data_IF_102548318453
#
_entry.id   IF_102548318453
#
_cell.length_a   1.000
_cell.length_b   1.000
_cell.length_c   1.000
_cell.angle_alpha   90.00
_cell.angle_beta   90.00
_cell.angle_gamma   90.00
#
_symmetry.space_group_name_H-M   'P 1'
#
loop_
_entity.id
_entity.type
_entity.pdbx_description
1 polymer ?
#
# COMPACT_ATOMS: atom_id res chain seq x y z
N UNK A 1 83.39 -39.67 -34.54
CA UNK A 1 81.98 -40.95 -34.00
C UNK A 1 80.95 -40.00 -33.54
N UNK A 2 79.97 -40.10 -33.94
CA UNK A 2 78.72 -40.14 -33.79
C UNK A 2 77.84 -39.04 -33.34
N UNK A 3 76.71 -38.70 -34.44
CA UNK A 3 76.14 -37.45 -34.11
C UNK A 3 74.87 -38.61 -33.31
N UNK A 4 74.10 -38.54 -33.10
CA UNK A 4 72.90 -38.85 -32.58
C UNK A 4 71.57 -38.26 -33.69
N UNK A 5 70.93 -38.83 -34.24
CA UNK A 5 69.79 -38.54 -34.79
C UNK A 5 68.37 -38.69 -33.85
N UNK A 6 67.68 -37.79 -33.49
CA UNK A 6 66.32 -38.53 -33.03
C UNK A 6 65.59 -38.39 -34.35
N UNK A 7 64.96 -39.73 -33.90
CA UNK A 7 63.82 -40.05 -34.64
C UNK A 7 62.61 -39.30 -33.62
N UNK A 8 61.95 -38.35 -34.40
CA UNK A 8 60.38 -38.32 -34.05
C UNK A 8 59.51 -39.03 -33.88
N UNK A 9 59.37 -39.97 -32.99
CA UNK A 9 58.36 -40.93 -33.13
C UNK A 9 56.88 -40.14 -33.02
N UNK A 10 56.19 -40.47 -34.31
CA UNK A 10 54.96 -40.20 -35.12
C UNK A 10 53.71 -41.30 -34.27
N UNK A 11 53.77 -41.56 -32.73
CA UNK A 11 52.90 -42.20 -31.96
C UNK A 11 52.77 -41.21 -31.23
N UNK A 12 51.44 -39.67 -31.11
CA UNK A 12 50.48 -39.26 -30.45
C UNK A 12 49.75 -38.65 -30.48
N UNK A 13 48.65 -39.57 -31.49
CA UNK A 13 47.82 -39.45 -32.08
C UNK A 13 46.46 -40.30 -32.42
N UNK A 14 46.24 -40.91 -31.31
CA UNK A 14 45.57 -42.00 -31.09
C UNK A 14 45.02 -42.10 -29.43
N UNK A 15 44.13 -41.49 -28.84
CA UNK A 15 43.33 -41.77 -28.07
C UNK A 15 42.36 -40.52 -27.02
N UNK A 16 42.46 -39.94 -28.43
CA UNK A 16 40.89 -39.04 -27.98
C UNK A 16 39.72 -39.63 -27.79
N UNK A 17 39.74 -40.03 -26.89
CA UNK A 17 37.98 -41.03 -26.39
C UNK A 17 37.04 -40.27 -26.87
N UNK A 18 36.63 -40.25 -28.18
CA UNK A 18 35.28 -39.00 -28.33
C UNK A 18 34.31 -39.30 -27.09
N UNK A 19 34.14 -38.13 -26.64
CA UNK A 19 33.02 -37.94 -26.03
C UNK A 19 31.67 -38.00 -27.05
N UNK A 20 31.28 -39.33 -26.88
CA UNK A 20 30.15 -39.61 -27.93
C UNK A 20 29.09 -39.33 -26.49
N UNK A 21 29.00 -38.21 -26.54
CA UNK A 21 27.59 -37.63 -25.89
C UNK A 21 26.46 -38.06 -26.94
N UNK A 22 26.18 -39.12 -27.20
CA UNK A 22 25.09 -39.85 -27.57
C UNK A 22 23.58 -39.43 -26.26
N UNK A 23 23.66 -38.32 -26.19
CA UNK A 23 22.54 -38.19 -25.98
C UNK A 23 21.30 -39.24 -26.85
N UNK A 24 21.09 -40.53 -26.66
CA UNK A 24 19.96 -41.08 -27.86
C UNK A 24 18.45 -41.12 -27.18
N UNK A 25 18.49 -39.45 -26.53
CA UNK A 25 16.84 -39.14 -27.16
C UNK A 25 16.61 -39.62 -28.42
N UNK A 26 15.01 -40.37 -28.49
CA UNK A 26 14.54 -40.29 -29.94
C UNK A 26 14.28 -39.19 -30.38
N UNK A 27 13.83 -38.76 -31.67
CA UNK A 27 12.72 -37.63 -31.73
C UNK A 27 11.88 -37.65 -31.10
N UNK A 28 11.43 -37.53 -29.55
CA UNK A 28 10.52 -37.44 -29.12
C UNK A 28 9.94 -35.90 -29.25
N UNK A 29 8.73 -36.03 -29.81
CA UNK A 29 8.01 -34.65 -30.26
C UNK A 29 7.26 -33.76 -29.00
N UNK A 30 7.81 -33.10 -27.82
CA UNK A 30 7.19 -32.17 -26.86
C UNK A 30 6.09 -30.94 -27.44
N UNK A 31 5.75 -31.38 -28.15
CA UNK A 31 4.85 -30.29 -28.48
C UNK A 31 4.10 -29.48 -27.63
N UNK A 32 3.26 -30.14 -26.96
CA UNK A 32 3.14 -29.42 -25.44
C UNK A 32 3.67 -27.93 -25.00
N UNK A 33 5.15 -29.01 -24.74
CA UNK A 33 5.62 -28.03 -24.11
C UNK A 33 6.40 -26.60 -24.90
N UNK A 34 6.44 -26.54 -26.51
CA UNK A 34 6.79 -25.67 -27.54
C UNK A 34 5.40 -25.02 -27.92
N UNK A 35 4.21 -25.35 -27.38
CA UNK A 35 3.24 -24.48 -27.81
C UNK A 35 2.69 -24.18 -26.38
N UNK A 36 3.25 -23.99 -24.99
CA UNK A 36 2.98 -23.72 -24.17
C UNK A 36 4.24 -22.48 -24.01
N UNK A 37 5.31 -22.69 -24.66
CA UNK A 37 6.21 -21.20 -24.74
C UNK A 37 5.44 -20.53 -25.97
N UNK A 38 5.01 -20.61 -26.69
CA UNK A 38 4.30 -20.03 -27.79
C UNK A 38 3.16 -19.13 -26.90
N UNK A 39 2.36 -19.84 -26.01
CA UNK A 39 1.23 -19.48 -25.43
C UNK A 39 1.72 -17.88 -24.46
N UNK A 40 2.93 -18.22 -23.51
CA UNK A 40 3.86 -17.47 -22.85
C UNK A 40 3.86 -16.45 -23.82
N UNK A 41 4.81 -16.15 -24.57
CA UNK A 41 4.70 -15.15 -25.43
C UNK A 41 3.75 -13.97 -25.93
N UNK A 42 2.67 -15.05 -26.39
CA UNK A 42 1.44 -14.25 -26.27
C UNK A 42 0.72 -13.81 -25.42
N UNK A 43 0.74 -14.29 -23.76
CA UNK A 43 0.53 -13.66 -22.86
C UNK A 43 1.35 -12.81 -22.48
N UNK A 44 2.98 -12.37 -22.08
CA UNK A 44 3.67 -11.40 -22.34
C UNK A 44 3.71 -10.52 -23.25
N UNK A 45 2.96 -11.04 -24.47
CA UNK A 45 3.22 -9.72 -25.55
C UNK A 45 1.93 -8.72 -25.17
N UNK A 46 0.84 -9.14 -24.04
CA UNK A 46 -0.65 -8.46 -23.94
C UNK A 46 -0.67 -7.84 -22.78
N UNK A 47 0.37 -7.70 -22.39
CA UNK A 47 0.55 -7.01 -20.93
C UNK A 47 1.11 -5.73 -20.55
N UNK A 48 1.77 -4.79 -21.93
CA UNK A 48 1.90 -3.96 -21.92
C UNK A 48 0.49 -2.74 -22.15
N UNK A 49 -0.29 -3.41 -23.17
CA UNK A 49 -1.53 -2.87 -23.34
C UNK A 49 -2.30 -2.77 -22.26
N UNK A 50 -2.17 -3.61 -21.59
CA UNK A 50 -3.58 -3.94 -20.25
C UNK A 50 -3.13 -3.96 -18.72
N UNK A 51 -1.90 -3.40 -18.38
CA UNK A 51 -1.20 -2.76 -17.03
C UNK A 51 -1.22 -0.58 -17.28
N UNK A 52 -0.93 -0.17 -18.26
CA UNK A 52 -1.01 1.26 -18.54
C UNK A 52 -1.88 1.65 -19.64
N UNK A 53 -2.54 2.64 -19.32
CA UNK A 53 -2.65 3.47 -18.44
C UNK A 53 -3.80 2.93 -17.19
N UNK A 54 -4.30 2.10 -17.45
CA UNK A 54 -5.39 1.49 -16.42
C UNK A 54 -5.32 0.04 -16.43
N UNK A 55 -4.79 -1.06 -15.06
CA UNK A 55 -4.91 -2.19 -14.98
C UNK A 55 -6.17 -2.67 -15.41
N UNK A 56 -6.11 -3.83 -16.60
CA UNK A 56 -7.47 -4.38 -17.29
C UNK A 56 -6.74 -5.85 -17.55
N UNK A 57 -5.72 -6.16 -17.09
CA UNK A 57 -5.08 -7.72 -17.08
C UNK A 57 -6.90 -8.78 -17.08
N UNK A 58 -7.21 -8.75 -15.95
CA UNK A 58 -7.88 -9.97 -15.53
C UNK A 58 -9.45 -10.06 -16.25
N UNK A 59 -9.77 -8.76 -16.18
CA UNK A 59 -11.02 -8.42 -16.98
C UNK A 59 -11.18 -8.63 -18.48
N UNK A 60 -9.34 -8.61 -18.95
CA UNK A 60 -9.85 -8.89 -20.23
C UNK A 60 -9.88 -10.52 -20.91
N UNK A 61 -10.35 -10.48 -21.32
CA UNK A 61 -11.49 -11.97 -22.49
C UNK A 61 -9.70 -12.84 -23.24
N UNK A 62 -9.54 -12.02 -23.77
CA UNK A 62 -8.12 -12.93 -24.45
C UNK A 62 -6.97 -12.79 -23.40
N UNK A 63 -6.94 -12.39 -22.47
CA UNK A 63 -5.73 -13.20 -21.43
C UNK A 63 -6.26 -13.99 -20.62
N UNK A 64 -7.44 -13.84 -20.15
CA UNK A 64 -8.07 -14.99 -19.54
C UNK A 64 -8.06 -15.85 -19.75
N UNK A 65 -8.10 -15.92 -21.30
CA UNK A 65 -8.30 -17.20 -22.34
C UNK A 65 -6.36 -18.10 -22.86
N UNK A 66 -5.86 -16.95 -23.23
CA UNK A 66 -4.50 -17.54 -23.29
C UNK A 66 -4.00 -17.79 -22.09
N UNK A 67 -4.18 -17.39 -20.87
CA UNK A 67 -3.81 -18.25 -19.34
C UNK A 67 -4.09 -19.28 -19.26
N UNK A 68 -5.68 -19.43 -19.66
CA UNK A 68 -6.35 -20.92 -18.96
C UNK A 68 -5.17 -21.95 -19.96
N UNK A 69 -5.60 -21.39 -21.38
CA UNK A 69 -4.64 -22.59 -22.27
C UNK A 69 -3.53 -22.83 -22.20
N UNK A 70 -2.19 -21.85 -21.39
CA UNK A 70 -1.01 -22.33 -20.58
C UNK A 70 -1.18 -23.13 -19.78
N UNK A 71 -2.08 -23.25 -18.98
CA UNK A 71 -1.89 -23.62 -17.75
C UNK A 71 -2.14 -25.12 -18.39
N UNK A 72 -3.53 -25.15 -19.57
CA UNK A 72 -4.09 -27.09 -19.66
C UNK A 72 -2.59 -27.36 -20.52
N UNK A 73 -1.92 -26.27 -21.39
CA UNK A 73 -0.61 -27.09 -22.03
C UNK A 73 0.47 -27.42 -20.97
N UNK A 74 0.82 -26.62 -20.08
CA UNK A 74 1.68 -27.00 -18.97
C UNK A 74 1.53 -28.08 -18.61
N UNK A 75 0.07 -28.48 -17.74
CA UNK A 75 -0.15 -29.90 -17.03
C UNK A 75 0.00 -30.60 -18.29
N UNK A 76 -0.59 -30.40 -19.81
CA UNK A 76 -0.22 -31.84 -20.52
C UNK A 76 1.16 -31.81 -20.42
N UNK A 77 2.03 -30.90 -20.55
CA UNK A 77 3.51 -31.36 -21.38
C UNK A 77 4.44 -31.67 -19.74
N UNK A 78 3.71 -31.80 -18.28
CA UNK A 78 4.23 -32.21 -17.23
C UNK A 78 4.00 -33.27 -16.48
N UNK A 79 2.43 -33.62 -17.54
CA UNK A 79 2.06 -35.32 -17.29
C UNK A 79 2.51 -36.33 -17.76
N UNK A 80 3.11 -35.88 -19.20
CA UNK A 80 4.20 -37.12 -20.01
C UNK A 80 5.35 -37.31 -19.50
N UNK A 81 5.60 -38.77 -19.18
CA UNK A 81 6.50 -38.68 -18.30
C UNK A 81 7.68 -39.12 -19.48
N UNK A 82 8.11 -39.04 -20.16
CA UNK A 82 9.10 -38.54 -21.46
C UNK A 82 9.09 -37.13 -21.57
N UNK A 83 8.67 -36.18 -21.26
CA UNK A 83 8.44 -34.64 -21.82
C UNK A 83 9.21 -34.29 -20.58
N UNK A 84 8.62 -34.57 -19.73
CA UNK A 84 8.74 -34.01 -17.85
C UNK A 84 10.19 -34.66 -16.93
N UNK A 85 10.85 -35.84 -17.81
CA UNK A 85 11.89 -36.13 -18.26
C UNK A 85 13.14 -35.47 -18.49
N UNK A 86 12.32 -35.02 -19.46
CA UNK A 86 13.33 -33.99 -20.53
C UNK A 86 13.10 -32.37 -20.10
N UNK A 87 12.42 -32.18 -20.49
CA UNK A 87 12.32 -30.62 -19.94
C UNK A 87 12.28 -29.91 -18.86
N UNK A 88 11.93 -30.61 -17.80
CA UNK A 88 11.43 -30.37 -15.87
C UNK A 88 12.58 -30.74 -14.81
N UNK A 89 12.68 -32.17 -15.68
CA UNK A 89 13.88 -32.57 -14.42
C UNK A 89 15.08 -33.08 -14.45
N UNK A 90 15.59 -32.69 -15.87
CA UNK A 90 16.76 -32.48 -16.04
C UNK A 90 17.83 -31.30 -15.55
N UNK A 91 17.55 -30.16 -15.32
CA UNK A 91 18.38 -29.31 -15.34
C UNK A 91 18.26 -28.45 -13.68
N UNK A 92 19.11 -28.10 -13.41
CA UNK A 92 18.68 -27.46 -11.94
C UNK A 92 17.99 -25.82 -11.77
N UNK A 93 18.13 -25.41 -13.00
CA UNK A 93 17.31 -24.36 -13.71
C UNK A 93 16.17 -24.82 -14.72
N UNK A 94 15.16 -24.28 -14.18
CA UNK A 94 13.59 -25.44 -15.38
C UNK A 94 13.04 -23.86 -15.50
N UNK A 95 13.95 -23.98 -17.02
CA UNK A 95 12.87 -22.42 -17.45
C UNK A 95 11.17 -22.82 -17.94
N UNK A 96 10.67 -23.97 -18.26
CA UNK A 96 9.23 -24.19 -18.44
C UNK A 96 8.41 -23.77 -16.75
N UNK A 97 8.95 -24.27 -15.65
CA UNK A 97 8.31 -24.08 -14.43
C UNK A 97 8.71 -22.86 -14.30
N UNK A 98 10.24 -22.18 -14.38
CA UNK A 98 9.89 -20.10 -14.34
C UNK A 98 8.68 -19.94 -14.84
N UNK A 99 8.31 -19.85 -16.30
CA UNK A 99 8.00 -19.13 -16.96
C UNK A 99 6.25 -19.43 -16.34
N UNK A 100 5.42 -20.69 -16.11
CA UNK A 100 4.86 -21.26 -15.61
C UNK A 100 4.44 -20.57 -13.93
N UNK A 101 5.10 -20.42 -13.12
CA UNK A 101 5.12 -20.14 -11.94
C UNK A 101 5.27 -18.47 -12.01
N UNK A 102 5.75 -17.69 -13.25
CA UNK A 102 5.76 -16.56 -13.45
C UNK A 102 4.43 -16.02 -13.61
N UNK A 103 3.73 -16.66 -14.56
CA UNK A 103 2.10 -16.85 -14.80
C UNK A 103 1.26 -16.82 -13.77
N UNK A 104 1.61 -18.08 -12.77
CA UNK A 104 1.01 -18.34 -11.70
C UNK A 104 0.40 -16.87 -10.66
N UNK A 105 1.95 -16.21 -11.10
CA UNK A 105 2.58 -15.13 -9.63
C UNK A 105 1.86 -14.31 -10.10
N UNK A 106 1.76 -14.04 -11.46
CA UNK A 106 0.94 -12.74 -11.91
C UNK A 106 -0.65 -12.79 -11.70
N UNK A 107 -1.07 -14.33 -12.29
CA UNK A 107 -2.13 -14.20 -11.64
C UNK A 107 -3.08 -14.32 -10.30
N UNK A 108 -2.12 -14.96 -9.48
CA UNK A 108 -2.62 -15.10 -8.12
C UNK A 108 -2.41 -13.50 -7.13
N UNK A 109 -1.00 -12.64 -7.46
CA UNK A 109 -0.88 -11.61 -6.88
C UNK A 109 -2.01 -10.86 -7.37
N UNK A 110 -2.17 -10.61 -8.86
CA UNK A 110 -3.34 -10.00 -9.27
C UNK A 110 -4.96 -10.14 -8.67
N UNK A 111 -5.23 -11.16 -8.15
CA UNK A 111 -5.88 -11.47 -7.85
C UNK A 111 -7.45 -12.09 -8.94
N UNK A 112 -6.65 -12.46 -10.17
CA UNK A 112 -7.48 -12.20 -11.22
C UNK A 112 -8.77 -13.51 -11.34
N UNK A 113 -8.54 -14.04 -10.42
CA UNK A 113 -9.50 -15.20 -10.14
C UNK A 113 -11.08 -14.89 -9.60
N UNK A 114 -10.55 -13.76 -8.76
CA UNK A 114 -11.90 -13.21 -7.83
C UNK A 114 -12.59 -12.00 -9.17
N UNK A 115 -11.95 -11.82 -10.19
CA UNK A 115 -12.94 -10.88 -11.21
C UNK A 115 -13.77 -11.63 -12.06
N UNK A 116 -13.17 -13.38 -12.50
CA UNK A 116 -14.03 -14.12 -12.94
C UNK A 116 -14.93 -14.84 -11.78
N UNK A 117 -14.73 -15.34 -10.89
CA UNK A 117 -15.69 -16.07 -9.64
C UNK A 117 -16.82 -14.89 -9.46
N UNK A 118 -16.49 -13.42 -10.11
CA UNK A 118 -17.75 -12.30 -9.46
C UNK A 118 -17.67 -11.55 -10.75
N UNK A 119 -17.86 -12.57 -12.15
CA UNK A 119 -17.50 -11.75 -13.75
C UNK A 119 -19.06 -10.89 -13.25
N UNK A 120 -20.38 -11.35 -12.63
CA UNK A 120 -21.21 -10.54 -12.80
C UNK A 120 -20.99 -9.06 -12.25
N UNK A 121 -20.70 -9.25 -10.85
CA UNK A 121 -20.75 -7.54 -9.79
C UNK A 121 -19.22 -6.74 -10.31
N UNK A 122 -18.60 -7.53 -11.03
CA UNK A 122 -16.92 -7.07 -11.52
C UNK A 122 -17.98 -6.09 -13.21
N UNK A 123 -18.93 -6.80 -13.58
CA UNK A 123 -18.88 -5.50 -14.60
C UNK A 123 -20.16 -4.59 -14.27
N UNK A 124 -20.97 -5.39 -13.40
CA UNK A 124 -21.55 -4.09 -13.20
C UNK A 124 -20.56 -2.78 -12.35
N UNK A 125 -19.74 -2.95 -11.80
CA UNK A 125 -19.31 -2.58 -11.49
C UNK A 125 -18.57 -1.46 -11.98
N UNK A 126 -17.97 -2.13 -13.08
CA UNK A 126 -16.97 -1.30 -14.20
C UNK A 126 -17.97 -0.49 -15.43
N UNK A 127 -19.18 -0.93 -15.76
CA UNK A 127 -20.11 -0.46 -16.70
C UNK A 127 -20.66 0.97 -15.37
N UNK A 128 -20.67 0.58 -14.59
CA UNK A 128 -21.26 1.90 -13.78
C UNK A 128 -19.95 2.84 -13.43
N UNK A 129 -18.24 2.67 -13.63
CA UNK A 129 -17.58 3.28 -13.84
C UNK A 129 -17.89 4.00 -15.35
N UNK A 130 -17.95 3.40 -16.06
CA UNK A 130 -17.93 4.31 -17.18
C UNK A 130 -18.78 5.86 -17.33
N UNK A 131 -20.19 5.34 -16.86
CA UNK A 131 -21.18 5.82 -16.64
C UNK A 131 -20.51 7.51 -15.43
N UNK A 132 -19.94 6.73 -14.53
CA UNK A 132 -19.45 8.60 -13.72
C UNK A 132 -18.34 8.97 -14.76
N UNK A 133 -17.60 7.96 -15.33
CA UNK A 133 -16.53 8.82 -17.00
C UNK A 133 -17.14 9.85 -17.45
N UNK A 134 -18.54 9.07 -17.85
CA UNK A 134 -19.22 9.94 -18.86
C UNK A 134 -19.39 11.42 -18.10
N UNK A 135 -19.88 10.95 -17.15
CA UNK A 135 -20.24 12.56 -16.47
C UNK A 135 -19.44 13.48 -16.07
N UNK A 136 -17.81 13.25 -15.49
CA UNK A 136 -17.01 14.04 -15.63
C UNK A 136 -16.37 14.60 -16.61
N UNK A 137 -16.27 14.00 -18.02
CA UNK A 137 -15.80 14.07 -19.53
C UNK A 137 -17.24 15.39 -19.59
N UNK A 138 -18.56 14.78 -19.46
CA UNK A 138 -19.44 16.52 -19.43
C UNK A 138 -19.21 17.19 -18.85
N UNK A 139 -19.07 17.32 -17.61
CA UNK A 139 -18.63 18.26 -16.57
C UNK A 139 -17.35 18.46 -15.84
N UNK A 140 -16.33 18.79 -17.10
CA UNK A 140 -14.63 18.87 -16.50
C UNK A 140 -14.52 19.96 -15.71
N UNK A 141 -15.33 21.13 -15.77
CA UNK A 141 -15.18 22.55 -15.01
C UNK A 141 -15.65 22.61 -13.89
N UNK A 142 -16.65 21.65 -13.55
CA UNK A 142 -17.41 21.48 -11.95
C UNK A 142 -18.07 20.32 -12.09
N UNK A 143 -17.49 18.93 -11.90
CA UNK A 143 -18.25 18.05 -12.05
C UNK A 143 -18.61 17.40 -10.71
N UNK A 144 -18.15 18.14 -9.65
CA UNK A 144 -18.42 17.63 -8.23
C UNK A 144 -19.75 17.43 -7.72
N UNK A 145 -20.66 18.35 -7.78
CA UNK A 145 -22.04 18.44 -7.37
C UNK A 145 -22.91 17.05 -8.77
N UNK A 146 -22.99 17.47 -10.10
CA UNK A 146 -23.38 16.90 -10.77
C UNK A 146 -23.55 15.21 -10.98
N UNK A 147 -21.64 15.05 -10.40
CA UNK A 147 -21.29 13.83 -10.22
C UNK A 147 -21.60 13.07 -9.11
N UNK A 148 -21.76 13.97 -7.97
CA UNK A 148 -21.95 13.45 -6.36
C UNK A 148 -22.58 11.99 -6.68
N UNK A 149 -23.67 12.05 -7.14
CA UNK A 149 -24.25 10.49 -7.11
C UNK A 149 -23.93 9.37 -7.51
N UNK A 150 -23.44 9.45 -9.14
CA UNK A 150 -23.03 8.73 -9.47
C UNK A 150 -21.36 7.93 -9.25
N UNK A 151 -20.61 8.79 -8.28
CA UNK A 151 -19.23 9.14 -7.24
C UNK A 151 -19.82 7.59 -6.30
N UNK A 152 -20.89 8.21 -5.60
CA UNK A 152 -21.46 7.67 -4.30
C UNK A 152 -21.94 6.26 -4.17
N UNK A 153 -22.75 6.32 -5.67
CA UNK A 153 -22.71 4.84 -6.00
C UNK A 153 -21.56 4.07 -6.56
N UNK A 154 -20.89 4.39 -7.50
CA UNK A 154 -19.55 3.44 -7.20
C UNK A 154 -18.89 3.09 -5.92
N UNK A 155 -18.46 4.43 -5.12
CA UNK A 155 -17.90 3.90 -3.98
C UNK A 155 -18.77 2.88 -2.79
N UNK A 156 -20.24 2.70 -2.63
CA UNK A 156 -20.93 1.88 -1.98
C UNK A 156 -21.13 0.92 -2.60
N UNK A 157 -20.77 0.71 -4.06
CA UNK A 157 -20.58 -0.40 -4.70
C UNK A 157 -18.79 -1.40 -4.53
N UNK A 158 -18.42 -0.38 -4.44
CA UNK A 158 -16.98 -1.08 -4.23
C UNK A 158 -16.82 -1.58 -2.54
N UNK A 159 -16.85 -0.72 -1.56
CA UNK A 159 -17.36 -0.91 -0.60
C UNK A 159 -18.36 -2.61 0.01
N UNK A 160 -19.46 -2.48 -0.94
CA UNK A 160 -19.97 -3.69 -1.05
C UNK A 160 -19.22 -4.98 -1.43
N UNK A 161 -17.91 -4.99 -2.55
CA UNK A 161 -17.46 -5.95 -2.93
C UNK A 161 -15.88 -6.61 -1.77
N UNK A 162 -15.84 -5.17 -1.12
CA UNK A 162 -14.70 -5.56 -0.23
C UNK A 162 -14.92 -6.19 1.07
N UNK A 163 -16.78 -5.56 1.35
CA UNK A 163 -16.62 -6.82 2.48
C UNK A 163 -17.26 -8.21 2.62
N UNK A 164 -17.51 -8.23 1.12
CA UNK A 164 -18.15 -9.17 1.01
C UNK A 164 -16.68 -10.53 1.05
N UNK A 165 -15.32 -10.43 1.12
CA UNK A 165 -14.57 -11.31 0.93
C UNK A 165 -13.24 -11.08 1.39
N UNK A 166 -12.84 -11.12 2.63
CA UNK A 166 -11.61 -11.06 3.15
C UNK A 166 -10.64 -9.87 2.89
N UNK A 167 -11.22 -8.85 2.50
CA UNK A 167 -10.41 -7.29 2.24
C UNK A 167 -9.90 -7.54 0.87
N UNK A 168 -9.71 -8.61 0.01
CA UNK A 168 -9.19 -8.62 -1.16
C UNK A 168 -10.12 -8.70 -2.16
N UNK A 169 -9.66 -7.97 -3.30
CA UNK A 169 -10.39 -8.02 -4.48
C UNK A 169 -9.41 -8.28 -5.45
N UNK A 170 -10.27 -8.02 -7.00
CA UNK A 170 -8.85 -8.37 -8.18
C UNK A 170 -8.39 -6.56 -8.21
N UNK A 171 -6.87 -6.97 -8.85
CA UNK A 171 -6.67 -5.67 -8.71
C UNK A 171 -7.04 -4.49 -10.33
N UNK A 172 -7.81 -5.24 -11.22
CA UNK A 172 -8.41 -4.05 -12.07
C UNK A 172 -9.71 -3.74 -11.16
N UNK A 173 -10.20 -4.08 -10.70
CA UNK A 173 -11.39 -3.24 -9.45
C UNK A 173 -10.53 -2.04 -8.79
N UNK A 174 -9.40 -2.72 -7.73
CA UNK A 174 -8.88 -1.84 -7.03
C UNK A 174 -8.20 -0.60 -7.86
N UNK A 175 -7.95 -0.51 -8.68
CA UNK A 175 -6.65 0.06 -9.57
C UNK A 175 -7.79 1.30 -10.31
N UNK A 176 -8.94 0.95 -10.91
CA UNK A 176 -9.75 1.53 -11.13
C UNK A 176 -10.54 2.53 -10.15
N UNK A 177 -10.79 1.98 -8.97
CA UNK A 177 -11.40 2.70 -7.74
C UNK A 177 -10.41 3.55 -7.10
N UNK A 178 -8.92 3.55 -7.39
CA UNK A 178 -7.99 4.19 -6.97
C UNK A 178 -7.95 5.11 -7.90
N UNK A 179 -7.77 4.97 -9.40
CA UNK A 179 -7.53 6.43 -10.15
C UNK A 179 -8.97 6.97 -9.90
N UNK A 180 -9.98 6.40 -9.68
CA UNK A 180 -11.30 7.20 -9.68
C UNK A 180 -10.93 8.12 -8.31
N UNK A 181 -10.91 7.64 -7.48
CA UNK A 181 -10.71 8.55 -6.42
C UNK A 181 -9.60 9.37 -6.15
N UNK A 182 -8.21 9.07 -6.66
CA UNK A 182 -7.30 10.56 -7.12
C UNK A 182 -7.98 11.38 -8.13
N UNK A 183 -8.95 11.24 -9.13
CA UNK A 183 -9.66 12.19 -10.19
C UNK A 183 -10.41 12.83 -9.39
N UNK A 184 -11.30 12.14 -8.59
CA UNK A 184 -12.35 12.85 -8.05
C UNK A 184 -11.69 14.01 -6.66
N UNK A 185 -10.47 13.28 -5.49
CA UNK A 185 -9.97 13.89 -5.18
C UNK A 185 -9.15 15.34 -4.93
N UNK A 186 -8.09 14.82 -5.91
CA UNK A 186 -6.99 15.54 -6.11
C UNK A 186 -6.98 16.37 -7.49
N UNK A 187 -7.81 15.97 -8.68
CA UNK A 187 -7.74 16.37 -9.96
C UNK A 187 -9.02 17.48 -9.62
N UNK A 188 -9.89 17.08 -9.56
CA UNK A 188 -11.33 17.89 -9.35
C UNK A 188 -11.66 18.48 -7.96
N UNK A 189 -10.85 18.42 -6.89
CA UNK A 189 -10.94 18.80 -5.18
C UNK A 189 -12.53 18.73 -4.89
N UNK A 190 -13.24 17.53 -5.64
CA UNK A 190 -14.28 17.07 -4.62
C UNK A 190 -14.89 16.92 -3.12
N UNK A 191 -13.61 16.51 -2.81
CA UNK A 191 -13.44 16.71 -1.36
C UNK A 191 -13.84 17.61 -0.11
N UNK A 192 -13.81 18.85 -1.17
CA UNK A 192 -13.63 19.90 -0.57
C UNK A 192 -14.66 20.01 0.90
N UNK A 193 -15.55 19.89 1.09
CA UNK A 193 -16.61 19.79 1.96
C UNK A 193 -15.59 18.86 3.72
N UNK A 194 -14.84 18.25 4.04
CA UNK A 194 -13.67 17.67 4.49
C UNK A 194 -13.23 18.76 5.10
N UNK A 195 -12.64 20.04 4.43
CA UNK A 195 -11.97 21.40 4.94
C UNK A 195 -13.25 22.20 5.80
N UNK A 196 -13.85 21.79 5.51
CA UNK A 196 -15.47 22.75 6.50
C UNK A 196 -15.42 22.30 7.81
N UNK A 197 -15.14 20.84 8.03
CA UNK A 197 -14.75 20.21 8.95
C UNK A 197 -13.91 20.57 9.66
N UNK A 198 -13.32 20.64 9.39
CA UNK A 198 -12.14 20.98 10.12
C UNK A 198 -11.55 22.43 10.63
N UNK A 199 -12.48 23.07 10.20
CA UNK A 199 -12.40 24.35 11.31
C UNK A 199 -13.55 24.29 11.80
N UNK A 200 -14.29 23.58 11.92
CA UNK A 200 -15.49 23.58 12.94
C UNK A 200 -14.92 22.89 14.09
N UNK A 201 -13.94 21.78 13.80
CA UNK A 201 -13.59 21.15 14.54
C UNK A 201 -12.62 21.79 15.50
N UNK A 202 -11.96 22.80 14.89
CA UNK A 202 -10.71 23.62 15.50
C UNK A 202 -11.28 24.83 16.61
N UNK A 203 -12.38 25.14 15.73
CA UNK A 203 -13.29 25.70 16.62
C UNK A 203 -13.77 25.50 17.99
N UNK A 204 -14.64 24.38 17.95
CA UNK A 204 -14.82 23.92 18.85
C UNK A 204 -13.82 23.08 20.32
N UNK A 205 -13.00 22.51 19.55
CA UNK A 205 -11.23 22.12 20.58
C UNK A 205 -11.19 23.37 21.17
N UNK A 206 -10.82 24.30 20.17
CA UNK A 206 -10.35 25.64 21.10
C UNK A 206 -11.08 26.47 22.27
N UNK A 207 -12.37 26.02 21.77
CA UNK A 207 -13.18 26.02 23.11
C UNK A 207 -13.17 25.51 24.57
N UNK A 208 -12.80 24.34 24.36
CA UNK A 208 -13.07 23.35 24.98
C UNK A 208 -11.78 23.43 26.03
N UNK A 209 -10.77 23.76 25.10
CA UNK A 209 -9.44 23.87 25.69
C UNK A 209 -9.36 25.10 26.19
N UNK A 210 -10.09 26.22 26.09
CA UNK A 210 -10.22 27.53 26.74
C UNK A 210 -11.05 27.56 28.03
N UNK A 211 -11.24 26.77 28.30
CA UNK A 211 -12.79 26.88 29.46
C UNK A 211 -11.92 26.49 30.60
N UNK A 212 -11.13 25.66 30.98
CA UNK A 212 -9.82 25.58 32.36
C UNK A 212 -9.36 26.90 32.78
N UNK A 213 -8.54 27.09 31.66
CA UNK A 213 -8.38 28.60 31.34
C UNK A 213 -8.99 29.84 32.31
N UNK A 214 -10.27 30.08 31.74
CA UNK A 214 -10.87 31.05 32.32
C UNK A 214 -11.53 30.37 33.99
N UNK A 215 -11.84 28.92 33.99
CA UNK A 215 -12.16 29.06 34.83
C UNK A 215 -10.92 29.16 36.12
N UNK A 216 -9.98 28.84 35.87
CA UNK A 216 -9.03 29.09 36.86
C UNK A 216 -8.58 30.99 37.08
N UNK A 217 -8.66 31.80 36.27
CA UNK A 217 -8.76 32.99 36.34
C UNK A 217 -9.94 33.50 36.83
N UNK A 218 -10.85 33.09 36.71
CA UNK A 218 -12.58 33.22 37.67
C UNK A 218 -12.27 33.04 38.76
N UNK A 219 -12.04 31.97 38.98
CA UNK A 219 -11.71 31.55 40.65
C UNK A 219 -10.52 32.39 41.35
N UNK A 220 -9.50 32.53 40.82
CA UNK A 220 -8.40 33.44 41.04
C UNK A 220 -8.70 34.99 41.47
N UNK A 221 -9.64 35.70 40.47
CA UNK A 221 -10.16 36.79 40.60
C UNK A 221 -11.24 37.20 41.80
N UNK A 222 -12.25 36.03 42.01
CA UNK A 222 -12.69 35.83 42.80
C UNK A 222 -12.20 35.89 44.13
N UNK A 223 -11.49 34.84 44.35
CA UNK A 223 -10.72 34.22 45.78
C UNK A 223 -10.35 36.04 45.90
N UNK A 224 -9.35 36.69 45.05
CA UNK A 224 -8.40 37.92 45.89
C UNK A 224 -9.89 38.70 46.12
N UNK A 225 -10.48 38.98 45.38
CA UNK A 225 -11.86 39.97 45.44
C UNK A 225 -12.46 39.43 46.81
N UNK A 226 -12.12 38.02 47.47
CA UNK A 226 -13.16 38.02 48.93
C UNK A 226 -12.27 38.58 49.79
N UNK A 227 -10.89 37.93 49.54
CA UNK A 227 -9.79 38.62 50.68
C UNK A 227 -9.90 39.93 50.74
N UNK A 228 -10.00 40.87 49.64
CA UNK A 228 -9.75 42.27 49.53
C UNK A 228 -11.18 42.90 50.80
N UNK A 229 -11.96 42.33 50.77
CA UNK A 229 -13.29 42.35 51.09
C UNK A 229 -13.42 42.31 52.98
N UNK A 230 -12.76 40.71 53.08
CA UNK A 230 -12.51 40.47 54.20
C UNK A 230 -11.70 41.47 54.78
N UNK A 231 -10.62 41.80 54.30
CA UNK A 231 -9.46 42.74 55.00
C UNK A 231 -10.09 44.01 55.23
N UNK A 232 -11.06 44.57 54.81
CA UNK A 232 -11.72 46.06 54.57
C UNK A 232 -12.71 45.50 55.68
N UNK A 233 -13.39 44.78 56.82
CA UNK A 233 -14.44 44.50 57.13
C UNK A 233 -13.52 43.90 58.79
N UNK A 234 -12.59 43.67 58.91
CA UNK A 234 -11.55 43.89 60.32
C UNK A 234 -11.58 45.56 60.86
N UNK A 235 -12.34 45.16 62.02
CA UNK A 235 -12.14 46.72 62.81
C UNK A 235 -10.87 46.80 63.31
N UNK A 236 -10.26 48.06 63.12
CA UNK A 236 -8.69 48.13 63.46
C UNK A 236 -9.20 48.48 65.13
N UNK A 237 -8.18 46.99 65.50
CA UNK A 237 -8.19 47.39 66.89
C UNK A 237 -6.62 47.87 67.29
N UNK A 238 -6.69 49.39 67.42
CA UNK A 238 -6.03 50.46 67.61
C UNK A 238 -5.04 49.86 68.59
N UNK A 239 -3.77 49.48 68.85
CA UNK A 239 -2.96 49.42 69.84
C UNK A 239 -2.64 50.75 69.87
N UNK A 240 -3.06 51.24 71.03
CA UNK A 240 -2.40 52.31 71.42
C UNK A 240 -1.99 51.93 73.02
N UNK A 241 -0.90 52.02 73.35
CA UNK A 241 -0.41 51.82 74.94
C UNK A 241 0.70 52.14 75.17
N UNK A 242 1.07 53.87 75.09
CA UNK A 242 1.45 54.39 75.84
C UNK A 242 3.11 54.02 76.04
N UNK A 243 4.11 55.32 76.16
CA UNK A 243 5.02 55.76 76.80
C UNK A 243 5.23 55.59 78.31
N UNK A 244 5.83 55.58 79.25
CA UNK A 244 7.22 56.03 80.17
C UNK A 244 7.31 55.49 80.94
N UNK A 245 8.56 55.32 81.43
CA UNK A 245 10.38 55.55 80.72
C UNK A 245 11.32 54.95 81.60
N UNK A 246 12.65 54.64 80.50
CA UNK A 246 13.82 54.70 81.21
C UNK A 246 14.61 53.47 82.03
N UNK A 247 15.39 53.46 81.57
CA UNK A 247 16.77 52.19 82.15
C UNK A 247 17.78 51.38 81.65
N UNK A 248 18.27 52.14 81.43
CA UNK A 248 20.20 52.11 81.63
C UNK A 248 20.34 50.78 80.85
N UNK A 249 21.67 50.84 80.27
CA UNK A 249 22.72 49.22 80.53
C UNK A 249 22.54 48.71 78.76
N UNK A 250 23.93 49.19 78.17
CA UNK A 250 25.21 48.83 77.45
C UNK A 250 25.07 47.05 77.04
N UNK A 251 25.59 46.29 75.95
CA UNK A 251 26.36 45.78 75.33
C UNK A 251 26.04 44.84 74.09
N UNK A 252 27.02 45.16 73.01
CA UNK A 252 27.87 44.08 72.13
C UNK A 252 26.59 43.24 71.96
N UNK A 253 26.60 42.93 70.59
CA UNK A 253 27.29 41.43 69.56
C UNK A 253 25.95 40.80 69.15
N UNK A 254 26.58 40.92 67.71
CA UNK A 254 26.75 39.49 66.38
C UNK A 254 25.36 39.08 66.48
N UNK A 255 24.86 38.71 65.46
CA UNK A 255 25.01 38.03 64.15
C UNK A 255 23.84 36.86 64.09
N UNK A 256 22.64 36.71 62.93
CA UNK A 256 23.11 35.96 61.48
C UNK A 256 22.30 34.63 61.23
N UNK A 257 21.38 34.25 60.59
CA UNK A 257 20.94 32.97 59.91
C UNK A 257 19.38 32.80 59.98
N UNK A 258 18.66 33.32 58.82
CA UNK A 258 18.75 32.39 57.57
C UNK A 258 18.06 31.06 58.19
N UNK A 259 16.54 30.70 56.78
CA UNK A 259 15.97 29.41 56.56
C UNK A 259 14.81 29.33 56.94
N UNK A 260 13.52 28.83 55.96
CA UNK A 260 13.24 28.37 55.05
C UNK A 260 12.16 28.69 54.62
#
# INVERSE_FOLDING_TARGET
MTRLVWKFSTLYAALLVPFVIADDLPPYNCDAVFKFEGQFEKIVALIPYHVYPIYTLCTNVQFAKEYRAAMELYEQAASDPVCARMNFKRSRVNLIDMMHDQLVSLWSTANCQDCLDRANETREFLANFDELDKCLTKHLLSPCDPCAESYGAIQGQYEGLVRGHKDTICVDVEDRMNQTRHRWSAEFNCCRNRQHSTTTFVVIASVFCSLPVVFYVVMYVVTRAKEARERSREPLLDDSSGDVPAGFGTGSGVGVVAGS
#
